data_IF_328532548269
#
_entry.id   IF_328532548269
#
_cell.length_a   1.000
_cell.length_b   1.000
_cell.length_c   1.000
_cell.angle_alpha   90.00
_cell.angle_beta   90.00
_cell.angle_gamma   90.00
#
_symmetry.space_group_name_H-M   'P 1'
#
loop_
_entity.id
_entity.type
_entity.pdbx_description
1 polymer ?
#
# COMPACT_ATOMS: atom_id res chain seq x y z
N UNK A 1 -67.74 -34.89 42.49
CA UNK A 1 -68.03 -33.47 42.94
C UNK A 1 -66.21 -32.39 42.54
N UNK A 2 -66.51 -32.13 41.52
CA UNK A 2 -65.67 -30.81 41.48
C UNK A 2 -66.22 -29.90 42.21
N UNK A 3 -65.91 -28.80 43.30
CA UNK A 3 -65.64 -27.59 43.81
C UNK A 3 -65.40 -26.72 43.88
N UNK A 4 -64.53 -26.30 42.59
CA UNK A 4 -63.48 -25.45 42.34
C UNK A 4 -62.76 -25.62 40.91
N UNK A 5 -62.13 -25.09 40.72
CA UNK A 5 -61.49 -24.22 39.69
C UNK A 5 -61.78 -23.46 38.65
N UNK A 6 -61.54 -22.66 37.37
CA UNK A 6 -61.89 -21.53 36.37
C UNK A 6 -62.78 -22.10 35.75
N UNK A 7 -62.95 -22.97 35.72
CA UNK A 7 -64.58 -23.64 35.17
C UNK A 7 -65.59 -24.10 35.42
N UNK A 8 -65.65 -24.10 36.55
CA UNK A 8 -66.80 -24.52 37.69
C UNK A 8 -67.94 -22.86 37.44
N UNK A 9 -69.02 -23.28 37.79
CA UNK A 9 -70.19 -22.87 37.69
C UNK A 9 -70.68 -23.23 39.49
N UNK A 10 -70.38 -23.45 40.00
CA UNK A 10 -70.44 -23.41 41.65
C UNK A 10 -72.08 -23.05 41.68
N UNK A 11 -72.49 -21.57 41.21
CA UNK A 11 -73.73 -20.70 41.54
C UNK A 11 -75.29 -21.66 40.53
N UNK A 12 -74.61 -22.98 39.39
CA UNK A 12 -75.90 -23.11 38.67
C UNK A 12 -75.67 -25.05 39.23
N UNK A 13 -75.16 -25.54 40.10
CA UNK A 13 -74.53 -26.69 40.96
C UNK A 13 -76.53 -26.94 41.70
N UNK A 14 -76.83 -28.38 41.57
CA UNK A 14 -78.25 -28.47 41.78
C UNK A 14 -78.04 -30.06 42.07
N UNK A 15 -79.23 -29.98 43.21
CA UNK A 15 -79.33 -31.26 43.48
C UNK A 15 -79.85 -32.31 42.69
N UNK A 16 -79.61 -33.29 42.27
CA UNK A 16 -80.30 -34.88 41.73
C UNK A 16 -81.25 -34.70 41.61
N UNK A 17 -82.46 -34.71 42.41
CA UNK A 17 -84.12 -34.97 42.72
C UNK A 17 -84.39 -35.97 43.26
N UNK A 18 -82.76 -37.38 43.02
CA UNK A 18 -83.05 -38.99 43.45
C UNK A 18 -82.15 -39.95 43.91
N UNK A 19 -81.63 -38.93 44.88
CA UNK A 19 -80.25 -38.67 46.44
C UNK A 19 -79.60 -38.19 46.79
N UNK A 20 -78.99 -38.34 47.56
CA UNK A 20 -78.15 -37.09 48.01
C UNK A 20 -76.48 -37.29 47.43
N UNK A 21 -76.99 -36.88 46.08
CA UNK A 21 -75.48 -36.21 45.27
C UNK A 21 -75.81 -35.18 44.32
N UNK A 22 -75.09 -34.15 44.73
CA UNK A 22 -75.00 -32.81 44.02
C UNK A 22 -74.84 -33.13 42.63
N UNK A 23 -75.34 -32.57 41.52
CA UNK A 23 -75.00 -32.55 39.94
C UNK A 23 -74.25 -31.01 39.92
N UNK A 24 -72.74 -31.29 39.16
CA UNK A 24 -72.34 -30.21 38.98
C UNK A 24 -72.20 -29.86 37.99
N UNK A 25 -72.60 -27.92 37.85
CA UNK A 25 -72.94 -27.27 36.47
C UNK A 25 -71.51 -26.91 36.20
N UNK A 26 -71.12 -26.90 35.05
CA UNK A 26 -69.90 -26.63 34.58
C UNK A 26 -69.75 -25.19 33.39
N UNK A 27 -69.19 -24.30 33.03
CA UNK A 27 -69.07 -23.34 31.98
C UNK A 27 -68.74 -23.56 30.55
N UNK A 28 -69.65 -23.00 30.03
CA UNK A 28 -69.66 -23.29 28.55
C UNK A 28 -68.29 -23.04 28.14
N UNK A 29 -68.13 -23.81 26.61
CA UNK A 29 -67.38 -24.52 26.16
C UNK A 29 -66.68 -23.18 25.67
N UNK A 30 -67.16 -22.39 25.53
CA UNK A 30 -66.92 -20.91 24.98
C UNK A 30 -65.91 -19.34 25.86
N UNK A 31 -66.09 -19.79 27.41
CA UNK A 31 -65.85 -19.52 28.62
C UNK A 31 -64.41 -19.85 28.57
N UNK A 32 -63.82 -18.54 28.68
CA UNK A 32 -61.94 -18.53 28.55
C UNK A 32 -61.58 -18.28 30.27
N UNK A 33 -60.86 -19.71 30.11
CA UNK A 33 -60.29 -19.92 31.89
C UNK A 33 -59.19 -19.71 32.35
N UNK A 34 -58.27 -19.29 31.09
CA UNK A 34 -57.10 -18.23 30.71
C UNK A 34 -57.02 -17.70 29.19
N UNK A 35 -56.73 -16.35 29.97
CA UNK A 35 -56.50 -15.48 28.36
C UNK A 35 -55.10 -15.99 27.75
N UNK A 36 -54.82 -15.87 26.47
CA UNK A 36 -53.72 -15.68 25.88
C UNK A 36 -52.83 -14.55 25.97
N UNK A 37 -51.61 -14.47 26.40
CA UNK A 37 -50.73 -14.32 27.18
C UNK A 37 -49.37 -13.13 25.88
N UNK A 38 -49.59 -14.00 25.08
CA UNK A 38 -48.78 -13.31 23.92
C UNK A 38 -49.24 -13.90 22.63
N UNK A 39 -47.95 -13.67 21.31
CA UNK A 39 -48.17 -14.01 20.20
C UNK A 39 -47.92 -16.21 19.73
N UNK A 40 -47.27 -16.31 20.57
CA UNK A 40 -46.80 -17.60 20.83
C UNK A 40 -47.68 -18.82 22.10
N UNK A 41 -48.92 -17.94 22.62
CA UNK A 41 -49.72 -18.76 23.21
C UNK A 41 -50.87 -19.15 22.95
N UNK A 42 -51.63 -19.90 23.61
CA UNK A 42 -53.47 -20.38 23.06
C UNK A 42 -53.73 -19.99 24.32
N UNK A 43 -55.10 -19.10 23.99
CA UNK A 43 -56.16 -19.15 24.82
C UNK A 43 -57.04 -20.47 25.17
N UNK A 44 -56.96 -20.78 26.34
CA UNK A 44 -58.35 -22.27 26.80
C UNK A 44 -59.57 -21.63 27.40
N UNK A 45 -60.09 -22.47 26.69
CA UNK A 45 -61.48 -21.95 27.00
C UNK A 45 -62.16 -23.70 27.77
N UNK A 46 -63.33 -22.93 28.65
CA UNK A 46 -63.75 -24.52 29.58
C UNK A 46 -64.29 -25.48 28.11
N UNK A 47 -64.31 -26.98 28.79
CA UNK A 47 -64.43 -28.11 28.12
C UNK A 47 -66.10 -27.99 28.25
N UNK A 48 -67.00 -27.51 28.83
CA UNK A 48 -67.91 -27.60 29.27
C UNK A 48 -68.51 -29.08 29.89
N UNK A 49 -67.43 -29.82 30.46
CA UNK A 49 -67.54 -30.92 31.07
C UNK A 49 -66.75 -30.86 32.36
N UNK A 50 -66.22 -30.20 32.58
CA UNK A 50 -64.54 -30.15 33.59
C UNK A 50 -64.50 -28.75 34.27
N UNK A 51 -64.86 -28.88 35.84
CA UNK A 51 -64.51 -27.49 36.40
C UNK A 51 -63.11 -27.31 36.26
N UNK A 52 -61.90 -27.87 35.93
CA UNK A 52 -60.65 -27.48 35.91
C UNK A 52 -60.73 -27.04 34.49
N UNK A 53 -59.81 -25.87 34.43
CA UNK A 53 -59.29 -25.23 33.15
C UNK A 53 -58.60 -25.77 32.15
N UNK A 54 -58.37 -26.24 30.73
CA UNK A 54 -57.62 -27.31 30.19
C UNK A 54 -55.62 -26.78 30.57
N UNK A 55 -54.90 -27.70 30.73
CA UNK A 55 -53.57 -27.42 30.73
C UNK A 55 -53.05 -26.48 29.84
N UNK A 56 -52.18 -25.62 30.11
CA UNK A 56 -51.50 -24.43 29.60
C UNK A 56 -51.17 -24.62 28.16
N UNK A 57 -51.51 -24.79 27.17
CA UNK A 57 -51.04 -24.94 25.60
C UNK A 57 -50.48 -23.77 24.69
N UNK A 58 -49.44 -24.40 23.86
CA UNK A 58 -48.70 -22.92 23.17
C UNK A 58 -48.79 -22.86 21.95
N UNK A 59 -48.71 -21.56 20.82
CA UNK A 59 -48.50 -22.45 19.34
C UNK A 59 -47.57 -22.88 19.00
N UNK A 60 -47.98 -23.70 17.83
CA UNK A 60 -46.77 -24.73 17.54
C UNK A 60 -45.86 -24.01 16.75
N UNK A 61 -44.52 -24.76 16.85
CA UNK A 61 -43.16 -23.72 16.46
C UNK A 61 -43.43 -23.35 14.51
N UNK A 62 -44.17 -23.56 13.80
CA UNK A 62 -44.70 -22.74 12.73
C UNK A 62 -45.33 -21.42 12.73
N UNK A 63 -45.32 -21.11 13.87
CA UNK A 63 -46.22 -19.69 14.58
C UNK A 63 -45.48 -18.49 14.20
N UNK A 64 -45.31 -17.91 13.45
CA UNK A 64 -45.06 -16.09 13.58
C UNK A 64 -44.77 -15.65 14.72
N UNK A 65 -44.01 -14.98 15.17
CA UNK A 65 -44.20 -13.79 16.41
C UNK A 65 -43.06 -13.15 16.42
N UNK A 66 -42.95 -11.97 16.92
CA UNK A 66 -42.15 -10.59 17.40
C UNK A 66 -41.13 -10.96 18.65
N UNK A 67 -39.87 -11.57 18.13
CA UNK A 67 -38.77 -11.67 18.38
C UNK A 67 -38.53 -10.81 19.62
N UNK A 68 -37.14 -10.80 20.72
CA UNK A 68 -36.91 -9.81 21.09
C UNK A 68 -35.50 -9.19 20.60
N UNK A 69 -35.15 -9.73 19.23
CA UNK A 69 -34.39 -9.01 18.15
C UNK A 69 -35.01 -8.30 17.44
N UNK A 70 -35.10 -7.21 16.90
CA UNK A 70 -36.17 -6.79 15.56
C UNK A 70 -34.82 -5.69 14.87
N UNK A 71 -35.04 -5.70 13.56
CA UNK A 71 -33.88 -5.07 12.60
C UNK A 71 -33.17 -4.75 12.86
N UNK A 72 -32.58 -5.65 12.94
CA UNK A 72 -30.73 -5.14 13.02
C UNK A 72 -30.42 -6.17 11.78
N UNK A 73 -29.24 -5.46 11.33
CA UNK A 73 -28.71 -5.56 10.35
C UNK A 73 -28.26 -7.46 10.08
N UNK A 74 -28.27 -8.00 10.87
CA UNK A 74 -28.18 -9.39 10.78
C UNK A 74 -29.08 -10.11 11.31
N UNK A 75 -30.44 -9.65 11.84
CA UNK A 75 -31.69 -9.80 12.23
C UNK A 75 -32.27 -10.66 10.84
N UNK A 76 -33.56 -11.39 11.38
CA UNK A 76 -34.38 -12.08 10.36
C UNK A 76 -35.84 -12.25 11.01
N UNK A 77 -36.23 -11.19 11.15
CA UNK A 77 -37.49 -10.88 12.00
C UNK A 77 -38.54 -11.93 11.05
N UNK A 78 -38.61 -11.90 9.66
CA UNK A 78 -39.79 -12.75 9.28
C UNK A 78 -39.40 -14.44 9.43
N UNK A 79 -38.36 -14.62 10.31
CA UNK A 79 -38.08 -16.54 10.43
C UNK A 79 -37.96 -16.43 11.64
N UNK A 80 -38.40 -15.30 12.66
CA UNK A 80 -39.31 -15.82 14.29
C UNK A 80 -40.29 -16.61 14.41
N UNK A 81 -40.28 -16.95 15.32
CA UNK A 81 -41.10 -18.23 15.62
C UNK A 81 -41.41 -18.24 16.89
N UNK A 82 -42.43 -19.07 16.91
CA UNK A 82 -42.63 -19.51 18.60
C UNK A 82 -41.86 -21.14 18.64
N UNK A 83 -41.70 -21.15 19.98
CA UNK A 83 -41.12 -22.58 20.21
C UNK A 83 -42.00 -23.82 20.31
N UNK A 84 -43.14 -23.57 20.47
CA UNK A 84 -43.86 -24.83 20.32
C UNK A 84 -43.78 -25.96 21.71
N UNK A 85 -43.24 -24.50 22.95
CA UNK A 85 -43.13 -25.40 24.40
C UNK A 85 -43.45 -24.27 25.22
N UNK A 86 -43.67 -22.96 24.60
CA UNK A 86 -43.53 -21.83 25.85
C UNK A 86 -44.21 -20.67 25.06
N UNK A 87 -44.48 -19.74 25.47
CA UNK A 87 -45.47 -18.27 24.97
C UNK A 87 -43.76 -17.51 24.43
N UNK A 88 -42.67 -18.59 24.57
CA UNK A 88 -41.53 -17.45 24.15
C UNK A 88 -41.48 -17.97 22.67
N UNK A 89 -40.88 -16.00 22.09
CA UNK A 89 -40.80 -16.03 21.02
C UNK A 89 -39.27 -16.41 20.17
N UNK A 90 -38.73 -16.75 19.22
CA UNK A 90 -37.47 -17.52 19.52
C UNK A 90 -37.29 -17.09 18.31
N UNK A 91 -36.03 -16.10 18.65
CA UNK A 91 -35.23 -15.24 17.48
C UNK A 91 -34.37 -15.67 16.14
N UNK A 92 -34.46 -15.63 15.07
CA UNK A 92 -33.84 -15.68 13.90
C UNK A 92 -32.96 -14.58 13.38
N UNK A 93 -31.52 -15.63 12.96
CA UNK A 93 -30.60 -14.88 12.55
C UNK A 93 -30.09 -14.71 11.24
N UNK A 94 -29.60 -14.16 10.66
CA UNK A 94 -28.99 -14.55 9.36
C UNK A 94 -27.85 -15.47 9.43
N UNK A 95 -27.47 -15.78 8.88
CA UNK A 95 -26.35 -16.55 8.52
C UNK A 95 -24.69 -16.43 9.05
N UNK A 96 -23.97 -16.86 9.39
CA UNK A 96 -22.26 -16.29 9.24
C UNK A 96 -21.99 -16.12 7.96
N UNK A 97 -22.60 -16.56 6.43
CA UNK A 97 -22.03 -15.89 5.81
C UNK A 97 -22.32 -14.62 5.08
N UNK A 98 -23.56 -14.24 5.75
CA UNK A 98 -24.83 -13.23 5.34
C UNK A 98 -23.82 -11.48 5.83
N UNK A 99 -23.05 -11.01 4.59
CA UNK A 99 -22.41 -9.60 4.67
C UNK A 99 -23.07 -8.54 5.61
N UNK A 100 -22.92 -8.46 6.53
CA UNK A 100 -24.02 -7.17 7.23
C UNK A 100 -23.34 -5.39 6.95
N UNK A 101 -22.05 -5.53 7.01
CA UNK A 101 -21.62 -4.51 5.52
C UNK A 101 -20.52 -4.87 4.98
N UNK A 102 -20.98 -4.07 3.79
CA UNK A 102 -19.58 -4.40 2.87
C UNK A 102 -17.98 -3.45 3.36
N UNK A 103 -16.89 -4.20 2.97
CA UNK A 103 -15.98 -3.47 2.59
C UNK A 103 -16.09 -2.13 2.15
N UNK A 104 -16.05 -0.87 2.41
CA UNK A 104 -15.71 0.81 2.07
C UNK A 104 -14.44 1.14 1.40
N UNK A 105 -13.86 0.34 1.24
CA UNK A 105 -12.49 0.45 0.25
C UNK A 105 -11.30 -0.79 0.72
N UNK A 106 -10.17 -0.46 -0.12
CA UNK A 106 -8.96 -2.15 0.57
C UNK A 106 -8.33 -2.42 1.50
N UNK A 107 -8.93 -1.03 2.47
CA UNK A 107 -7.71 -1.42 4.02
C UNK A 107 -9.11 -1.54 5.06
N UNK A 108 -10.50 -1.83 4.17
CA UNK A 108 -11.88 -1.99 4.98
C UNK A 108 -12.12 -3.39 4.89
N UNK A 109 -12.64 -4.20 6.27
CA UNK A 109 -12.80 -5.78 6.41
C UNK A 109 -14.52 -5.46 6.29
N UNK A 110 -14.69 -6.39 5.53
CA UNK A 110 -16.27 -6.67 5.60
C UNK A 110 -16.87 -7.54 6.26
N UNK A 111 -17.71 -6.92 7.41
CA UNK A 111 -18.60 -7.96 8.58
C UNK A 111 -19.33 -8.57 7.98
N UNK A 112 -19.25 -9.76 8.60
CA UNK A 112 -20.47 -10.66 8.71
C UNK A 112 -21.29 -10.90 9.46
N UNK A 113 -22.73 -11.96 9.61
CA UNK A 113 -23.36 -12.24 10.80
C UNK A 113 -22.46 -13.07 11.23
N UNK A 114 -22.98 -13.35 12.77
CA UNK A 114 -22.23 -14.41 13.90
C UNK A 114 -23.00 -15.67 13.38
N UNK A 115 -24.27 -15.27 12.92
CA UNK A 115 -25.46 -16.75 12.94
C UNK A 115 -26.01 -16.62 14.34
N UNK A 116 -25.62 -15.70 15.10
CA UNK A 116 -26.01 -15.70 16.92
C UNK A 116 -26.78 -14.66 17.04
N UNK A 117 -26.66 -13.28 16.34
CA UNK A 117 -27.11 -11.80 16.95
C UNK A 117 -27.67 -11.18 16.07
N UNK A 118 -28.75 -10.40 16.23
CA UNK A 118 -29.09 -9.41 14.64
C UNK A 118 -28.19 -8.02 14.88
N UNK A 119 -27.26 -7.77 15.46
CA UNK A 119 -26.10 -7.27 15.54
C UNK A 119 -25.26 -7.62 14.28
N UNK A 120 -24.93 -6.65 13.51
CA UNK A 120 -23.60 -6.55 12.51
C UNK A 120 -22.15 -6.67 13.62
N UNK A 121 -20.94 -7.13 13.26
CA UNK A 121 -20.15 -6.99 14.36
C UNK A 121 -19.22 -5.45 14.20
N UNK A 122 -18.58 -4.89 14.87
CA UNK A 122 -17.88 -4.04 14.90
C UNK A 122 -17.40 -3.96 13.65
N UNK A 123 -17.44 -2.45 13.56
CA UNK A 123 -16.94 -2.36 11.99
C UNK A 123 -15.23 -2.45 12.19
N UNK A 124 -14.11 -3.28 11.53
CA UNK A 124 -12.94 -3.07 11.55
C UNK A 124 -12.02 -2.88 10.50
N UNK A 125 -10.99 -1.89 10.58
CA UNK A 125 -10.35 -2.21 9.30
C UNK A 125 -8.78 -3.13 9.46
N UNK A 126 -8.32 -3.08 7.81
CA UNK A 126 -7.61 -3.98 7.39
C UNK A 126 -6.34 -3.44 8.79
N UNK A 127 -5.67 -4.58 9.14
CA UNK A 127 -4.39 -3.86 10.11
C UNK A 127 -3.44 -3.27 9.29
N UNK A 128 -2.33 -2.55 10.10
CA UNK A 128 -1.32 -1.54 9.85
C UNK A 128 -0.44 -2.60 9.01
N UNK A 129 0.21 -2.28 7.59
CA UNK A 129 1.02 -2.82 7.09
C UNK A 129 0.88 -3.95 5.96
N UNK A 130 -0.72 -4.01 6.06
CA UNK A 130 -1.40 -5.05 4.33
C UNK A 130 -0.96 -4.31 3.44
N UNK A 131 -0.08 -4.77 2.53
CA UNK A 131 -0.20 -3.95 1.00
C UNK A 131 -1.85 -3.51 0.15
N UNK A 132 -2.18 -2.16 -0.07
CA UNK A 132 -2.91 -1.95 -0.96
C UNK A 132 -2.40 -1.53 -1.83
N UNK A 133 -3.74 -0.77 -3.10
CA UNK A 133 -3.35 0.51 -3.86
C UNK A 133 -2.55 -0.69 -5.52
N UNK A 134 -1.47 0.01 -5.98
CA UNK A 134 -0.87 -0.72 -6.91
C UNK A 134 0.33 -1.03 -6.58
N UNK A 135 0.63 -2.32 -7.21
CA UNK A 135 2.39 -2.40 -7.45
C UNK A 135 3.18 -1.62 -7.95
N UNK A 136 2.77 -1.14 -9.02
CA UNK A 136 3.83 -0.40 -9.72
C UNK A 136 4.28 1.04 -8.96
N UNK A 137 5.78 0.71 -8.75
CA UNK A 137 6.38 1.85 -8.05
C UNK A 137 7.07 2.75 -9.22
N UNK A 138 6.73 3.68 -8.87
CA UNK A 138 7.87 4.98 -9.46
C UNK A 138 8.72 5.11 -8.56
N UNK A 139 9.52 6.27 -9.69
CA UNK A 139 11.40 6.08 -8.39
C UNK A 139 10.41 6.84 -7.26
N UNK A 140 9.82 8.23 -7.28
CA UNK A 140 9.62 8.85 -6.19
C UNK A 140 8.21 7.91 -5.47
N UNK A 141 8.07 7.14 -5.61
CA UNK A 141 6.76 6.19 -5.18
C UNK A 141 7.06 4.75 -4.09
N UNK A 142 6.00 4.54 -3.31
CA UNK A 142 6.35 2.86 -2.41
C UNK A 142 5.09 2.65 -2.56
N UNK A 143 5.06 0.85 -2.13
CA UNK A 143 4.16 0.27 -1.69
C UNK A 143 3.26 0.97 -0.98
N UNK A 144 1.94 1.27 -1.41
CA UNK A 144 1.32 1.58 -0.52
C UNK A 144 0.79 0.39 0.66
N UNK A 145 0.70 0.90 1.57
CA UNK A 145 0.21 -0.29 2.81
C UNK A 145 -0.97 0.97 3.57
N UNK A 146 -1.95 -0.56 3.90
CA UNK A 146 -2.78 0.54 5.20
C UNK A 146 -2.43 0.92 6.47
N UNK A 147 -3.02 1.80 7.06
CA UNK A 147 -2.15 2.18 8.15
C UNK A 147 -3.20 1.53 9.84
N UNK A 148 -3.67 0.93 9.14
CA UNK A 148 -4.49 0.61 10.24
C UNK A 148 -5.64 1.45 10.90
N UNK A 149 -6.22 2.51 10.72
CA UNK A 149 -7.13 3.31 11.20
C UNK A 149 -8.28 4.03 9.90
N UNK A 150 -7.52 4.34 8.62
CA UNK A 150 -8.29 4.30 7.14
C UNK A 150 -8.60 3.59 6.63
N UNK A 151 -10.07 3.75 5.87
CA UNK A 151 -10.78 2.12 5.07
C UNK A 151 -9.89 2.19 3.64
N UNK A 152 -9.62 3.81 2.97
CA UNK A 152 -8.97 4.31 1.86
C UNK A 152 -7.59 3.64 2.09
N UNK A 153 -6.98 2.73 1.21
CA UNK A 153 -5.72 2.62 0.58
C UNK A 153 -4.95 3.95 0.76
N UNK A 154 -4.12 4.58 1.77
CA UNK A 154 -3.32 5.77 1.72
C UNK A 154 -2.22 5.58 0.13
N UNK A 155 -2.19 6.73 -0.45
CA UNK A 155 -0.98 7.20 -1.00
C UNK A 155 -0.24 7.19 -0.70
N UNK A 156 1.18 6.76 -0.59
CA UNK A 156 2.45 6.31 0.01
C UNK A 156 3.52 6.83 -0.66
N UNK A 157 3.99 8.06 -0.52
CA UNK A 157 5.19 8.61 -1.49
C UNK A 157 6.81 8.75 -1.60
N UNK A 158 7.71 7.90 -1.65
CA UNK A 158 8.88 7.95 -1.35
C UNK A 158 9.03 9.46 -0.73
N UNK A 159 10.15 9.63 0.32
CA UNK A 159 10.42 10.69 1.52
C UNK A 159 11.22 11.21 0.66
N UNK A 160 11.23 12.76 1.25
CA UNK A 160 12.35 14.17 0.38
C UNK A 160 13.11 14.09 0.97
N UNK A 161 14.00 13.80 -0.98
CA UNK A 161 15.08 13.18 -0.48
C UNK A 161 15.94 12.35 -0.92
N UNK A 162 14.97 11.47 -1.20
CA UNK A 162 14.79 9.72 -2.04
C UNK A 162 15.20 10.03 -3.43
N UNK A 163 16.48 9.50 -3.96
CA UNK A 163 17.10 9.62 -5.11
C UNK A 163 16.25 9.07 -6.45
N UNK A 164 16.20 9.86 -7.60
CA UNK A 164 15.46 9.97 -8.45
C UNK A 164 16.28 10.14 -9.88
N UNK A 165 15.82 10.37 -10.78
CA UNK A 165 16.18 10.81 -11.76
C UNK A 165 15.16 11.54 -13.06
N UNK A 166 15.20 12.41 -12.91
CA UNK A 166 14.02 13.50 -13.59
C UNK A 166 14.21 13.56 -15.74
N UNK A 167 15.39 12.53 -15.98
CA UNK A 167 15.69 12.18 -17.19
C UNK A 167 16.32 13.67 -18.11
N UNK A 168 16.42 14.90 -16.86
CA UNK A 168 17.08 16.21 -17.48
C UNK A 168 19.03 15.20 -17.26
N UNK A 169 19.38 15.42 -18.26
CA UNK A 169 21.13 15.38 -18.39
C UNK A 169 21.84 16.71 -17.72
N UNK A 170 21.32 17.42 -17.71
CA UNK A 170 21.88 18.88 -17.05
C UNK A 170 21.61 19.36 -15.80
N UNK A 171 20.67 18.56 -14.56
CA UNK A 171 20.80 18.63 -13.34
C UNK A 171 21.50 17.06 -12.74
N UNK A 172 21.67 17.29 -11.59
CA UNK A 172 22.62 16.30 -10.66
C UNK A 172 21.86 15.70 -9.51
N UNK A 173 21.94 14.85 -8.64
CA UNK A 173 21.07 15.38 -7.25
C UNK A 173 19.64 15.17 -7.55
N UNK A 174 18.81 14.56 -7.63
CA UNK A 174 17.65 14.69 -7.94
C UNK A 174 16.80 14.12 -6.66
N UNK A 175 16.00 14.43 -6.15
CA UNK A 175 15.24 13.90 -5.01
C UNK A 175 13.86 14.15 -5.41
N UNK A 176 13.22 13.09 -4.80
CA UNK A 176 12.10 13.51 -4.53
C UNK A 176 11.63 14.24 -3.62
N UNK A 177 10.57 14.81 -3.81
CA UNK A 177 10.31 16.17 -3.04
C UNK A 177 9.27 15.92 -1.95
N UNK A 178 8.44 14.53 -1.84
CA UNK A 178 7.93 13.88 -0.83
C UNK A 178 6.37 13.84 -1.36
N UNK A 179 6.02 14.12 -2.22
CA UNK A 179 4.51 14.17 -3.35
C UNK A 179 4.40 13.57 -4.56
N UNK A 180 5.32 12.32 -4.50
CA UNK A 180 5.58 11.57 -5.83
C UNK A 180 6.27 12.35 -6.95
N UNK A 181 7.18 13.44 -6.38
CA UNK A 181 7.39 14.22 -7.79
C UNK A 181 8.84 14.23 -7.73
N UNK A 182 9.76 14.07 -9.35
CA UNK A 182 11.07 14.04 -8.61
C UNK A 182 11.44 15.51 -9.17
N UNK A 183 11.93 16.18 -7.96
CA UNK A 183 12.52 17.80 -8.02
C UNK A 183 14.26 17.23 -8.62
N UNK A 184 14.49 18.11 -9.91
CA UNK A 184 15.54 18.72 -10.01
C UNK A 184 16.68 19.02 -9.41
N UNK A 185 17.48 18.32 -9.14
CA UNK A 185 19.06 18.85 -8.24
C UNK A 185 19.50 20.26 -9.06
N UNK A 186 20.87 20.54 -8.29
CA UNK A 186 21.30 21.51 -8.68
C UNK A 186 21.81 21.70 -10.16
N UNK A 187 20.90 22.35 -11.26
CA UNK A 187 21.34 22.75 -12.55
C UNK A 187 22.59 23.79 -13.02
N UNK A 188 23.51 22.34 -13.03
CA UNK A 188 24.89 23.52 -13.20
C UNK A 188 26.01 22.66 -14.26
N UNK A 189 25.49 21.36 -14.28
CA UNK A 189 25.72 19.98 -15.52
C UNK A 189 25.82 20.65 -16.78
N UNK A 190 25.57 21.41 -17.57
CA UNK A 190 25.35 21.62 -18.85
C UNK A 190 25.53 23.27 -18.64
N UNK A 191 26.23 23.94 -17.95
CA UNK A 191 26.46 25.53 -18.31
C UNK A 191 27.46 25.95 -19.98
N UNK A 192 27.24 26.82 -20.53
CA UNK A 192 28.69 27.21 -21.33
C UNK A 192 29.98 27.50 -20.36
N UNK A 193 30.97 26.92 -21.17
CA UNK A 193 31.94 26.57 -20.84
C UNK A 193 32.95 25.61 -21.51
N UNK A 194 34.41 26.05 -20.88
CA UNK A 194 35.62 25.55 -22.18
C UNK A 194 36.64 24.64 -21.08
N UNK A 195 36.60 23.55 -21.37
CA UNK A 195 37.69 23.23 -20.23
C UNK A 195 39.13 22.58 -21.05
N UNK A 196 40.42 22.91 -20.89
CA UNK A 196 41.74 22.58 -21.87
C UNK A 196 42.36 21.84 -21.18
N UNK A 197 43.40 21.16 -21.89
CA UNK A 197 43.88 20.07 -20.40
C UNK A 197 45.17 19.44 -21.53
N UNK A 198 46.20 19.78 -20.78
CA UNK A 198 47.46 18.46 -21.81
C UNK A 198 48.52 18.80 -20.80
N UNK A 199 49.23 17.37 -21.14
CA UNK A 199 50.60 17.56 -20.16
C UNK A 199 50.90 15.76 -19.56
N UNK A 200 51.68 15.75 -19.04
CA UNK A 200 51.92 14.47 -18.55
C UNK A 200 51.48 14.01 -17.28
N UNK A 201 51.27 12.77 -16.57
CA UNK A 201 51.01 12.34 -15.41
C UNK A 201 52.48 11.26 -15.34
N UNK A 202 52.91 11.46 -14.18
CA UNK A 202 53.84 10.72 -13.80
C UNK A 202 53.39 9.81 -12.47
N UNK A 203 53.14 8.33 -12.32
CA UNK A 203 52.46 7.69 -11.33
C UNK A 203 53.77 7.62 -10.66
N UNK A 204 54.96 7.42 -11.16
CA UNK A 204 55.80 6.34 -10.53
C UNK A 204 57.44 6.61 -11.28
N UNK A 205 58.59 6.31 -10.55
CA UNK A 205 59.79 6.19 -11.71
C UNK A 205 59.59 5.27 -12.72
N UNK A 206 59.31 5.60 -13.80
CA UNK A 206 59.44 4.48 -15.09
C UNK A 206 57.70 4.83 -15.52
N UNK A 207 56.99 4.89 -15.09
CA UNK A 207 54.88 4.93 -15.60
C UNK A 207 55.17 6.69 -16.23
N UNK A 208 54.99 6.55 -17.33
CA UNK A 208 54.27 7.62 -17.60
C UNK A 208 52.87 7.64 -18.36
N UNK A 209 51.79 8.73 -18.10
CA UNK A 209 51.19 8.88 -19.25
C UNK A 209 51.16 10.60 -19.82
N UNK A 210 50.65 10.63 -21.00
CA UNK A 210 50.37 11.91 -21.32
C UNK A 210 49.20 12.18 -21.98
N UNK A 211 48.59 13.29 -22.05
CA UNK A 211 46.96 13.72 -22.39
C UNK A 211 46.60 14.70 -22.96
N UNK A 212 45.45 15.72 -23.51
CA UNK A 212 45.51 16.17 -23.76
C UNK A 212 43.96 16.10 -24.29
N UNK A 213 43.38 17.54 -24.28
CA UNK A 213 42.10 17.19 -24.26
C UNK A 213 41.29 18.73 -24.32
N UNK A 214 40.38 19.19 -25.35
CA UNK A 214 39.04 19.73 -25.00
C UNK A 214 38.40 19.66 -24.99
N UNK A 215 37.26 20.20 -24.22
CA UNK A 215 36.14 20.12 -23.91
C UNK A 215 34.94 21.41 -23.66
N UNK A 216 34.21 21.58 -24.70
CA UNK A 216 33.72 22.91 -24.66
C UNK A 216 32.34 23.14 -24.90
N UNK A 217 31.15 24.03 -24.37
CA UNK A 217 29.85 24.20 -24.89
C UNK A 217 29.85 25.67 -24.89
N UNK A 218 29.07 26.20 -26.12
CA UNK A 218 29.26 27.31 -26.53
C UNK A 218 28.16 27.65 -25.82
N UNK A 219 27.19 27.63 -25.28
CA UNK A 219 25.57 27.75 -25.11
C UNK A 219 25.21 26.85 -23.80
N UNK A 220 24.53 27.76 -22.91
CA UNK A 220 23.55 26.98 -22.27
C UNK A 220 22.77 25.55 -23.01
N UNK A 221 22.64 24.86 -22.18
CA UNK A 221 21.87 23.65 -23.44
C UNK A 221 22.53 23.32 -24.61
N UNK A 222 23.70 23.61 -25.06
CA UNK A 222 23.91 23.41 -26.37
C UNK A 222 25.02 22.18 -26.54
N UNK A 223 25.15 22.02 -27.63
CA UNK A 223 26.10 20.44 -27.91
C UNK A 223 27.59 21.10 -27.26
N UNK A 224 27.97 19.52 -27.00
CA UNK A 224 29.21 19.80 -26.12
C UNK A 224 30.25 19.23 -27.35
N UNK A 225 30.97 20.08 -27.63
CA UNK A 225 32.12 19.66 -28.57
C UNK A 225 33.43 19.18 -27.97
N UNK A 226 34.63 18.82 -28.83
CA UNK A 226 35.66 18.51 -28.04
C UNK A 226 36.21 17.04 -28.57
N UNK A 227 38.06 17.00 -27.90
CA UNK A 227 38.18 15.76 -28.20
C UNK A 227 39.36 15.67 -26.87
N UNK A 228 39.10 13.72 -26.77
CA UNK A 228 40.11 13.66 -25.73
C UNK A 228 41.20 12.41 -26.65
N UNK A 229 42.33 12.95 -25.98
CA UNK A 229 43.67 11.92 -26.43
C UNK A 229 44.72 11.76 -24.78
N UNK A 230 44.50 10.56 -24.97
CA UNK A 230 44.83 9.74 -23.32
C UNK A 230 46.42 8.88 -23.60
N UNK A 231 47.36 8.76 -23.08
CA UNK A 231 48.05 7.82 -23.69
C UNK A 231 48.98 6.70 -22.60
N UNK A 232 48.28 5.72 -22.12
CA UNK A 232 49.77 5.40 -21.04
C UNK A 232 50.54 5.08 -21.48
N UNK A 233 51.83 4.93 -21.42
CA UNK A 233 52.88 4.64 -22.13
C UNK A 233 53.63 3.54 -21.45
N UNK A 234 53.10 2.97 -19.94
CA UNK A 234 53.62 1.65 -19.48
C UNK A 234 52.81 0.46 -20.25
N UNK A 235 51.31 0.52 -19.98
CA UNK A 235 50.08 -0.10 -20.15
C UNK A 235 50.08 -0.02 -21.93
N UNK A 236 50.46 0.55 -22.95
CA UNK A 236 50.32 0.90 -24.11
C UNK A 236 49.01 1.42 -24.07
N UNK A 237 47.90 1.98 -23.38
CA UNK A 237 46.82 2.21 -23.72
C UNK A 237 46.76 3.61 -24.28
N UNK A 238 45.90 3.46 -25.50
CA UNK A 238 46.17 5.14 -26.13
C UNK A 238 43.97 5.20 -26.29
N UNK A 239 43.85 6.49 -25.60
CA UNK A 239 42.05 6.54 -25.55
C UNK A 239 42.53 7.86 -26.96
N UNK A 240 41.04 7.89 -27.67
CA UNK A 240 41.20 9.13 -28.67
C UNK A 240 39.60 8.80 -29.14
N UNK A 241 39.16 9.93 -29.23
CA UNK A 241 37.56 10.31 -29.05
C UNK A 241 36.71 11.70 -28.85
N UNK A 242 35.63 11.48 -29.60
CA UNK A 242 35.10 12.60 -29.52
C UNK A 242 34.33 12.98 -28.17
N UNK A 243 34.43 13.95 -27.48
CA UNK A 243 33.74 14.82 -26.37
C UNK A 243 32.52 14.70 -27.07
N UNK A 244 31.23 13.96 -25.85
CA UNK A 244 29.76 14.47 -26.21
C UNK A 244 29.44 15.19 -24.70
N UNK A 245 29.84 14.64 -23.80
CA UNK A 245 29.35 15.56 -22.61
C UNK A 245 30.71 16.03 -22.01
N UNK A 246 30.30 17.28 -21.76
CA UNK A 246 30.76 18.33 -20.37
C UNK A 246 29.59 18.76 -19.31
N UNK A 247 30.18 18.41 -17.96
CA UNK A 247 30.07 18.76 -16.83
C UNK A 247 30.65 19.79 -15.88
N UNK A 248 30.37 21.18 -15.41
CA UNK A 248 31.39 21.61 -14.61
C UNK A 248 30.95 21.56 -13.19
N UNK A 249 31.93 21.14 -12.33
CA UNK A 249 31.94 21.35 -10.62
C UNK A 249 32.31 22.86 -10.61
N UNK A 250 31.59 23.30 -9.27
CA UNK A 250 32.18 24.50 -8.77
C UNK A 250 32.67 25.32 -9.63
N UNK A 251 34.18 26.28 -9.48
CA UNK A 251 34.68 27.26 -9.74
C UNK A 251 35.47 26.49 -11.23
N UNK A 252 36.26 25.01 -10.48
CA UNK A 252 37.45 24.67 -10.68
C UNK A 252 37.99 23.24 -11.81
N UNK A 253 36.35 23.05 -11.39
CA UNK A 253 36.65 21.12 -11.34
C UNK A 253 35.31 21.13 -12.42
N UNK A 254 35.72 19.44 -13.72
CA UNK A 254 35.04 19.45 -14.42
C UNK A 254 34.78 17.58 -14.82
N UNK A 255 34.02 17.75 -15.54
CA UNK A 255 34.26 15.88 -16.04
C UNK A 255 33.43 15.80 -17.33
N UNK A 256 34.51 15.02 -18.21
CA UNK A 256 33.71 15.19 -19.70
C UNK A 256 33.64 13.55 -19.54
N UNK A 257 32.94 13.34 -20.98
CA UNK A 257 32.65 11.93 -21.34
C UNK A 257 32.64 11.94 -23.25
N UNK A 258 32.87 10.84 -23.31
CA UNK A 258 32.89 10.71 -24.77
C UNK A 258 33.12 9.22 -24.98
N UNK A 259 32.28 8.53 -26.06
CA UNK A 259 32.66 7.64 -27.21
C UNK A 259 33.63 7.22 -28.17
N UNK A 260 35.15 6.64 -27.67
CA UNK A 260 36.01 6.72 -28.78
C UNK A 260 36.53 5.75 -29.23
N UNK A 261 37.63 5.21 -29.26
CA UNK A 261 38.63 3.95 -29.30
C UNK A 261 39.61 3.64 -28.33
N UNK A 262 39.94 2.80 -27.87
CA UNK A 262 40.55 2.31 -26.30
C UNK A 262 41.31 1.46 -27.41
N UNK A 263 42.74 1.64 -27.48
CA UNK A 263 43.70 0.69 -28.56
C UNK A 263 42.87 0.18 -29.72
N UNK A 264 42.15 0.72 -30.57
CA UNK A 264 41.79 0.54 -31.61
C UNK A 264 40.05 0.00 -31.71
N UNK A 265 39.64 -0.35 -30.23
CA UNK A 265 38.56 -1.20 -30.17
C UNK A 265 37.55 0.12 -29.66
N UNK A 266 36.45 0.17 -29.86
CA UNK A 266 34.95 1.26 -29.24
C UNK A 266 35.31 1.28 -28.04
N UNK A 267 35.34 1.89 -26.81
CA UNK A 267 35.30 2.05 -25.79
C UNK A 267 34.69 3.63 -25.21
N UNK A 268 34.12 3.79 -24.39
CA UNK A 268 33.50 5.00 -23.62
C UNK A 268 34.72 5.50 -22.52
N UNK A 269 34.60 6.66 -22.53
CA UNK A 269 35.92 7.35 -21.31
C UNK A 269 35.16 8.60 -20.81
N UNK A 270 35.60 8.72 -19.69
CA UNK A 270 35.31 9.91 -18.60
C UNK A 270 36.40 10.12 -18.13
N UNK A 271 36.54 11.51 -18.17
CA UNK A 271 37.92 12.31 -17.51
C UNK A 271 37.13 13.20 -16.23
N UNK A 272 37.72 12.81 -15.31
CA UNK A 272 37.59 14.06 -14.05
C UNK A 272 38.75 14.89 -14.02
N UNK A 273 38.72 16.20 -14.15
CA UNK A 273 39.48 17.32 -13.53
C UNK A 273 39.75 18.47 -12.60
N UNK A 274 40.68 18.35 -12.12
CA UNK A 274 40.37 20.07 -11.13
C UNK A 274 42.01 20.68 -11.52
N UNK A 275 40.89 22.27 -11.61
CA UNK A 275 42.09 23.37 -11.33
C UNK A 275 42.72 23.59 -10.50
N UNK A 276 43.73 23.75 -10.18
CA UNK A 276 43.71 23.94 -8.84
C UNK A 276 45.12 25.59 -8.72
N UNK A 277 44.80 26.55 -10.12
CA UNK A 277 45.19 27.61 -9.93
C UNK A 277 47.03 27.52 -10.77
N UNK A 278 47.18 28.57 -11.38
CA UNK A 278 48.13 28.96 -12.27
C UNK A 278 49.78 28.84 -11.80
N UNK A 279 50.72 28.27 -11.90
CA UNK A 279 50.85 27.58 -13.39
C UNK A 279 49.94 26.11 -13.39
N UNK A 280 49.39 25.90 -12.46
CA UNK A 280 48.59 24.68 -12.49
C UNK A 280 49.72 23.07 -12.07
N UNK A 281 50.86 23.66 -13.33
CA UNK A 281 52.00 22.33 -12.88
C UNK A 281 52.12 21.56 -11.03
N UNK A 282 52.26 20.30 -11.13
CA UNK A 282 51.74 19.98 -9.97
C UNK A 282 51.08 19.79 -9.12
N UNK A 283 50.48 20.81 -9.33
CA UNK A 283 48.66 21.09 -8.67
C UNK A 283 47.27 20.42 -9.38
N UNK A 284 47.46 20.67 -10.52
CA UNK A 284 45.83 20.20 -11.07
C UNK A 284 45.95 18.76 -10.87
N UNK A 285 44.80 18.53 -11.08
CA UNK A 285 44.35 16.38 -11.19
C UNK A 285 43.88 16.31 -12.35
N UNK A 286 43.91 15.02 -12.48
CA UNK A 286 43.39 14.00 -13.50
C UNK A 286 42.76 12.28 -13.14
N UNK A 287 41.93 12.48 -13.31
CA UNK A 287 41.55 11.29 -13.10
C UNK A 287 40.89 10.57 -14.87
N UNK A 288 40.92 9.17 -15.24
CA UNK A 288 40.79 8.85 -16.27
C UNK A 288 39.97 7.37 -16.09
N UNK A 289 38.18 6.98 -16.50
CA UNK A 289 37.91 6.30 -16.31
C UNK A 289 37.51 5.50 -17.75
N UNK A 290 37.68 4.33 -18.23
CA UNK A 290 37.30 3.19 -19.10
C UNK A 290 36.39 2.40 -19.23
N UNK A 291 35.65 2.05 -20.41
CA UNK A 291 34.64 1.17 -20.72
C UNK A 291 34.81 0.41 -22.16
N UNK A 292 34.65 -0.83 -21.88
CA UNK A 292 34.52 -1.44 -22.92
C UNK A 292 32.91 -1.17 -23.96
N UNK A 293 32.68 -0.41 -25.35
CA UNK A 293 31.34 -0.35 -25.71
C UNK A 293 30.58 -2.14 -26.75
N UNK A 294 29.62 -2.09 -26.26
CA UNK A 294 28.60 -1.29 -25.76
C UNK A 294 27.68 -1.52 -24.58
N UNK A 295 27.61 -0.40 -23.93
CA UNK A 295 26.62 -0.78 -22.62
C UNK A 295 25.03 -0.93 -23.09
N UNK A 296 25.37 -2.50 -23.17
CA UNK A 296 24.10 -3.23 -23.36
C UNK A 296 23.77 -3.17 -21.55
N UNK A 297 22.84 -2.55 -21.56
CA UNK A 297 22.16 -2.24 -20.01
C UNK A 297 22.16 -3.62 -19.36
N UNK A 298 22.74 -4.05 -18.41
CA UNK A 298 22.17 -5.43 -17.46
C UNK A 298 21.98 -4.67 -16.68
N UNK A 299 20.86 -5.71 -15.94
CA UNK A 299 20.77 -5.54 -14.29
C UNK A 299 21.35 -4.71 -13.53
N UNK A 300 21.69 -4.57 -12.04
CA UNK A 300 22.66 -4.07 -11.47
C UNK A 300 23.51 -5.30 -11.43
N UNK A 301 24.81 -5.84 -10.97
CA UNK A 301 25.78 -4.24 -10.96
C UNK A 301 26.05 -3.36 -12.11
N UNK A 302 26.99 -2.14 -11.45
CA UNK A 302 27.09 -1.44 -13.02
C UNK A 302 28.65 -1.92 -13.54
N UNK A 303 28.64 -2.00 -14.56
CA UNK A 303 30.33 -2.08 -15.66
C UNK A 303 30.86 -1.56 -14.73
N UNK A 304 31.86 -2.74 -14.32
CA UNK A 304 33.37 -2.61 -13.71
C UNK A 304 34.36 -1.85 -15.40
N UNK A 305 34.84 -0.94 -14.55
CA UNK A 305 35.69 -0.84 -15.62
C UNK A 305 36.82 -0.90 -15.98
N UNK A 306 37.29 -1.43 -17.15
CA UNK A 306 38.85 -2.45 -17.54
C UNK A 306 40.04 -1.60 -17.08
N UNK A 307 39.69 -0.26 -17.01
CA UNK A 307 41.38 0.28 -16.66
C UNK A 307 40.73 1.66 -16.10
N UNK A 308 41.14 1.88 -14.22
CA UNK A 308 40.78 3.32 -13.93
C UNK A 308 42.07 3.15 -13.40
N UNK A 309 42.34 5.33 -13.53
CA UNK A 309 43.50 5.60 -13.38
C UNK A 309 43.03 6.59 -11.94
N UNK A 310 43.45 5.87 -11.03
CA UNK A 310 43.07 6.88 -9.80
C UNK A 310 43.56 8.21 -10.00
N UNK A 311 42.95 9.42 -9.24
CA UNK A 311 43.52 10.62 -9.63
C UNK A 311 44.76 10.90 -9.00
N UNK A 312 45.59 11.46 -10.17
CA UNK A 312 46.95 12.11 -10.51
C UNK A 312 46.89 13.61 -10.30
N UNK A 313 47.97 14.19 -9.89
CA UNK A 313 48.56 15.36 -9.96
C UNK A 313 49.54 15.28 -11.21
N UNK A 314 49.33 16.48 -12.16
CA UNK A 314 50.06 16.45 -13.29
C UNK A 314 51.99 17.41 -13.43
N UNK A 315 52.21 16.72 -14.25
CA UNK A 315 53.81 16.97 -13.76
C UNK A 315 54.65 18.61 -14.68
N UNK A 316 54.22 17.86 -16.41
CA UNK A 316 54.24 18.40 -17.28
C UNK A 316 53.50 19.01 -18.27
N UNK A 317 52.53 19.66 -17.59
CA UNK A 317 50.98 20.28 -18.55
C UNK A 317 50.40 21.58 -17.71
N UNK A 318 49.00 22.22 -17.45
CA UNK A 318 48.37 22.74 -17.41
C UNK A 318 46.88 22.27 -17.83
N UNK A 319 45.75 22.34 -16.66
CA UNK A 319 44.15 22.41 -16.79
C UNK A 319 43.72 23.64 -16.48
N UNK A 320 42.92 24.22 -17.79
CA UNK A 320 42.54 24.97 -17.26
C UNK A 320 40.90 25.06 -17.69
N UNK A 321 39.79 25.55 -16.56
CA UNK A 321 38.51 25.34 -16.55
C UNK A 321 38.02 26.57 -16.83
N UNK A 322 36.90 26.94 -18.21
CA UNK A 322 36.27 28.22 -18.34
C UNK A 322 34.91 27.74 -18.04
N UNK A 323 34.28 28.82 -17.37
CA UNK A 323 32.44 28.99 -16.17
C UNK A 323 32.18 30.25 -17.43
#
# INVERSE_FOLDING_TARGET
>A
MSNGGACDNDGADHCSGSGNSCVDAFRPATFTCRADAGACDVEEKCTGSSGACPADAFEPASTSCTGASNGGACDNDTADHCSGASNACVDAFRPATFTCRPAGGQCDVAEMCTGASGTCPADIVVPAGIVCGSLTVEQCDVVDVCNGTDKSCPDLKAPPGTPCNDNDVCTYGDTCDGSGTCDAGSGDACAAGKVTGGGQVVPTIGDKASFGFVAQRQTLQGPTTGHCNYVNHTTGLHVNGPVTLLVLFGSNSAMFQGNGLCNGTLCAFEVKVTDNGEPGRNNDTIQVTMWQTPMVPPPPPPPVPFEEVPERRIKDGNIQVHK
#
